data_IF_369757322906
#
_entry.id   IF_369757322906
#
_cell.length_a   1.000
_cell.length_b   1.000
_cell.length_c   1.000
_cell.angle_alpha   90.00
_cell.angle_beta   90.00
_cell.angle_gamma   90.00
#
_symmetry.space_group_name_H-M   'P 1'
#
loop_
_entity.id
_entity.type
_entity.pdbx_description
1 polymer ?
#
# COMPACT_ATOMS: atom_id res chain seq x y z
N UNK A 1 -14.51 10.65 -37.53
CA UNK A 1 -13.01 10.34 -37.59
C UNK A 1 -12.58 10.43 -36.23
N UNK A 2 -11.91 9.24 -36.12
CA UNK A 2 -10.95 8.43 -35.21
C UNK A 2 -9.81 9.42 -35.08
N UNK A 3 -9.27 10.35 -34.24
CA UNK A 3 -8.18 11.28 -34.26
C UNK A 3 -6.83 10.38 -33.55
N UNK A 4 -7.07 9.40 -32.79
CA UNK A 4 -6.44 8.68 -32.29
C UNK A 4 -5.94 7.59 -33.41
N UNK A 5 -6.56 7.00 -34.55
CA UNK A 5 -5.99 6.62 -35.32
C UNK A 5 -5.44 7.34 -36.32
N UNK A 6 -5.44 8.46 -36.60
CA UNK A 6 -5.08 9.16 -37.38
C UNK A 6 -3.36 9.30 -36.99
N UNK A 7 -3.49 9.27 -36.02
CA UNK A 7 -1.98 9.43 -34.97
C UNK A 7 -1.23 8.47 -35.48
N UNK A 8 -2.03 7.17 -34.73
CA UNK A 8 -1.24 6.10 -35.71
C UNK A 8 -0.86 5.67 -36.64
N UNK A 9 -1.45 6.09 -37.79
CA UNK A 9 -1.21 5.81 -38.92
C UNK A 9 -2.36 4.97 -39.47
N UNK A 10 -3.31 4.69 -38.83
CA UNK A 10 -3.78 3.51 -39.25
C UNK A 10 -5.58 3.65 -39.44
N UNK A 11 -5.87 2.84 -40.29
CA UNK A 11 -7.48 2.84 -41.28
C UNK A 11 -8.30 2.75 -40.10
N UNK A 12 -9.70 2.93 -39.87
CA UNK A 12 -10.92 2.60 -39.21
C UNK A 12 -11.50 1.29 -39.36
N UNK A 13 -10.97 0.94 -39.60
CA UNK A 13 -11.17 -0.55 -39.19
C UNK A 13 -9.94 -1.72 -38.86
N UNK A 14 -9.00 -0.56 -38.19
CA UNK A 14 -7.52 -1.41 -37.44
C UNK A 14 -8.11 -2.49 -36.14
N UNK A 15 -7.73 -3.77 -36.30
CA UNK A 15 -7.94 -4.35 -35.18
C UNK A 15 -6.98 -3.91 -34.43
N UNK A 16 -7.00 -4.53 -32.78
CA UNK A 16 -6.37 -4.28 -31.43
C UNK A 16 -5.20 -4.77 -31.14
N UNK A 17 -4.59 -5.80 -32.46
CA UNK A 17 -3.30 -6.20 -33.24
C UNK A 17 -2.35 -5.40 -34.24
N UNK A 18 -3.26 -4.46 -34.79
CA UNK A 18 -2.40 -3.07 -35.93
C UNK A 18 -2.71 -1.81 -34.66
N UNK A 19 -3.11 -1.88 -34.09
CA UNK A 19 -3.10 -0.64 -33.12
C UNK A 19 -1.72 -0.92 -32.22
N UNK A 20 -1.66 -2.03 -31.63
CA UNK A 20 -0.19 -2.24 -31.07
C UNK A 20 0.81 -2.34 -31.67
N UNK A 21 0.78 -2.92 -33.23
CA UNK A 21 2.06 -3.27 -34.22
C UNK A 21 2.04 -1.50 -34.41
N UNK A 22 1.66 -0.45 -34.87
CA UNK A 22 1.91 0.84 -34.83
C UNK A 22 2.12 1.35 -34.04
N UNK A 23 1.73 1.42 -32.86
CA UNK A 23 2.49 1.99 -31.12
C UNK A 23 3.59 1.23 -30.86
N UNK A 24 4.27 0.30 -31.56
CA UNK A 24 5.24 0.12 -31.66
C UNK A 24 6.19 0.25 -32.40
N UNK A 25 5.83 0.52 -33.73
CA UNK A 25 6.59 1.04 -34.59
C UNK A 25 6.77 2.76 -34.37
N UNK A 26 6.06 3.48 -34.05
CA UNK A 26 6.13 4.74 -33.59
C UNK A 26 6.79 5.07 -32.48
N UNK A 27 6.88 4.33 -31.29
CA UNK A 27 7.79 4.46 -30.37
C UNK A 27 9.04 4.29 -30.47
N UNK A 28 9.44 3.78 -31.58
CA UNK A 28 10.90 3.44 -32.16
C UNK A 28 11.62 4.83 -32.86
N UNK A 29 10.56 5.33 -32.68
CA UNK A 29 10.66 7.12 -33.60
C UNK A 29 10.82 7.96 -32.24
N UNK A 30 10.24 7.70 -31.30
CA UNK A 30 10.64 8.57 -30.31
C UNK A 30 11.52 8.56 -28.80
N UNK A 31 12.48 9.07 -28.49
CA UNK A 31 13.61 9.52 -27.28
C UNK A 31 12.56 10.00 -26.39
N UNK A 32 12.00 9.36 -25.04
CA UNK A 32 11.48 9.73 -24.23
C UNK A 32 12.43 11.06 -23.45
N UNK A 33 13.57 10.91 -23.49
CA UNK A 33 14.54 11.66 -22.59
C UNK A 33 14.55 12.86 -23.35
N UNK A 34 14.06 13.08 -24.66
CA UNK A 34 14.63 14.41 -25.79
C UNK A 34 12.85 14.53 -26.03
N UNK A 35 12.20 13.93 -25.93
CA UNK A 35 10.89 14.52 -26.48
C UNK A 35 9.51 13.89 -25.56
N UNK A 36 9.38 13.62 -24.40
CA UNK A 36 8.58 13.43 -23.26
C UNK A 36 6.69 13.96 -23.87
N UNK A 37 6.66 15.09 -24.47
CA UNK A 37 5.51 15.63 -25.11
C UNK A 37 4.90 14.78 -26.06
N UNK A 38 5.93 14.20 -27.11
CA UNK A 38 5.77 13.55 -28.24
C UNK A 38 5.39 12.43 -27.24
N UNK A 39 6.07 11.84 -26.44
CA UNK A 39 5.71 10.13 -25.92
C UNK A 39 3.86 10.32 -25.37
N UNK A 40 4.43 10.96 -24.27
CA UNK A 40 2.76 11.76 -23.73
C UNK A 40 1.76 11.54 -24.68
N UNK A 41 1.76 12.01 -25.76
CA UNK A 41 0.69 12.64 -26.50
C UNK A 41 0.65 10.74 -27.89
N UNK A 42 1.52 10.09 -27.74
CA UNK A 42 1.55 9.01 -28.57
C UNK A 42 0.93 8.58 -27.45
N UNK A 43 1.22 7.62 -26.62
CA UNK A 43 0.33 6.92 -25.09
C UNK A 43 -0.90 7.16 -25.50
N UNK A 44 -1.30 8.45 -25.07
CA UNK A 44 -2.77 8.87 -25.29
C UNK A 44 -3.43 8.56 -26.85
N UNK A 45 -3.05 8.60 -27.46
CA UNK A 45 -3.54 7.61 -28.77
C UNK A 45 -3.37 6.57 -29.01
N UNK A 46 -2.58 5.57 -28.19
CA UNK A 46 -3.01 4.05 -28.17
C UNK A 46 -3.53 3.86 -27.37
N UNK A 47 -4.26 4.71 -26.09
CA UNK A 47 -4.79 4.22 -25.03
C UNK A 47 -6.45 4.15 -25.48
N UNK A 48 -6.76 5.73 -26.24
CA UNK A 48 -8.04 6.08 -26.86
C UNK A 48 -8.69 4.85 -27.93
N UNK A 49 -6.89 4.64 -28.69
CA UNK A 49 -7.64 3.00 -29.88
C UNK A 49 -7.76 2.03 -29.35
N UNK A 50 -6.71 1.76 -28.03
CA UNK A 50 -7.44 0.57 -27.35
C UNK A 50 -8.78 0.53 -26.53
N UNK A 51 -9.04 1.69 -26.16
CA UNK A 51 -10.30 1.40 -25.56
C UNK A 51 -11.64 1.57 -26.21
N UNK A 52 -11.59 2.22 -27.87
CA UNK A 52 -12.29 1.46 -29.16
C UNK A 52 -12.45 0.83 -29.48
N UNK A 53 -11.17 -0.01 -30.03
CA UNK A 53 -11.18 -1.79 -29.80
C UNK A 53 -11.67 -2.40 -29.26
N UNK A 54 -11.91 -2.54 -27.93
CA UNK A 54 -12.66 -2.64 -26.84
C UNK A 54 -14.00 -2.79 -26.68
N UNK A 55 -14.17 -1.28 -26.87
CA UNK A 55 -15.72 -1.05 -27.04
C UNK A 55 -16.28 -2.41 -28.53
N UNK A 56 -15.84 -1.73 -29.47
CA UNK A 56 -16.07 -2.39 -30.30
C UNK A 56 -16.20 -3.92 -30.76
N UNK A 57 -15.51 -4.89 -29.58
CA UNK A 57 -15.48 -6.29 -29.50
C UNK A 57 -16.64 -6.50 -28.66
N UNK A 58 -17.18 -5.55 -27.36
CA UNK A 58 -17.84 -5.93 -26.59
C UNK A 58 -19.28 -5.97 -27.30
N UNK A 59 -19.74 -7.40 -27.15
CA UNK A 59 -21.11 -7.48 -27.69
C UNK A 59 -22.08 -6.48 -27.08
N UNK A 60 -22.66 -6.05 -28.49
CA UNK A 60 -23.93 -5.22 -28.64
C UNK A 60 -25.01 -6.12 -27.81
N UNK A 61 -25.74 -6.22 -26.53
CA UNK A 61 -26.81 -6.26 -26.65
C UNK A 61 -27.84 -5.92 -27.43
N UNK A 62 -28.45 -6.60 -28.66
CA UNK A 62 -29.10 -6.27 -29.18
C UNK A 62 -30.13 -7.62 -29.01
N UNK A 63 -31.23 -7.28 -28.70
CA UNK A 63 -32.93 -7.85 -28.17
C UNK A 63 -32.82 -8.28 -29.74
N UNK A 64 -32.56 -9.77 -30.35
CA UNK A 64 -33.67 -9.95 -31.84
C UNK A 64 -34.59 -10.80 -31.23
N UNK A 65 -35.14 -10.73 -32.13
CA UNK A 65 -36.61 -11.33 -31.83
C UNK A 65 -37.15 -12.96 -31.62
N UNK A 66 -37.52 -13.43 -30.86
CA UNK A 66 -38.22 -14.91 -31.60
C UNK A 66 -39.00 -14.90 -32.48
N UNK A 67 -38.45 -15.76 -33.38
CA UNK A 67 -39.35 -16.63 -34.22
C UNK A 67 -39.31 -17.97 -34.72
N UNK A 68 -40.00 -18.54 -34.69
CA UNK A 68 -40.03 -20.00 -34.80
C UNK A 68 -39.58 -20.81 -35.93
N UNK A 69 -39.39 -22.34 -35.45
CA UNK A 69 -39.09 -23.00 -36.51
C UNK A 69 -39.98 -23.37 -37.52
N UNK A 70 -39.88 -23.64 -38.66
CA UNK A 70 -40.43 -25.27 -39.03
C UNK A 70 -38.99 -25.85 -39.58
N UNK A 71 -38.56 -26.76 -39.49
CA UNK A 71 -37.70 -28.11 -40.42
C UNK A 71 -37.44 -27.78 -41.23
N UNK A 72 -35.89 -28.38 -41.79
CA UNK A 72 -35.64 -28.49 -43.28
C UNK A 72 -34.13 -28.75 -43.00
N UNK A 73 -33.84 -30.34 -43.25
CA UNK A 73 -32.54 -31.15 -43.72
C UNK A 73 -31.64 -30.60 -43.05
N UNK A 74 -30.71 -31.67 -42.35
CA UNK A 74 -29.92 -31.60 -41.66
C UNK A 74 -28.41 -31.82 -42.74
N UNK A 75 -27.81 -31.42 -42.84
CA UNK A 75 -26.26 -30.50 -43.12
C UNK A 75 -25.81 -30.39 -41.63
N UNK A 76 -25.00 -31.57 -41.43
CA UNK A 76 -24.02 -31.42 -40.40
C UNK A 76 -22.94 -29.85 -40.40
N UNK A 77 -23.30 -28.97 -39.31
CA UNK A 77 -21.92 -27.78 -40.01
C UNK A 77 -20.49 -28.36 -39.39
N UNK A 78 -20.05 -28.59 -39.65
CA UNK A 78 -18.35 -29.24 -39.88
C UNK A 78 -17.91 -28.54 -38.41
N UNK A 79 -17.50 -29.41 -37.43
CA UNK A 79 -16.97 -29.10 -36.17
C UNK A 79 -16.86 -28.03 -35.96
N UNK A 80 -17.38 -27.05 -35.43
CA UNK A 80 -16.57 -25.68 -34.79
C UNK A 80 -15.73 -26.29 -33.91
N UNK A 81 -14.18 -26.32 -33.79
CA UNK A 81 -13.01 -26.48 -33.60
C UNK A 81 -13.31 -25.34 -32.55
N UNK A 82 -13.76 -25.41 -31.21
CA UNK A 82 -13.71 -24.49 -30.52
C UNK A 82 -12.24 -24.25 -30.01
N UNK A 83 -11.61 -22.91 -30.36
CA UNK A 83 -10.25 -22.95 -30.10
C UNK A 83 -9.70 -23.27 -28.99
N UNK A 84 -8.84 -23.95 -28.75
CA UNK A 84 -8.15 -24.42 -27.25
C UNK A 84 -7.88 -23.58 -26.31
N UNK A 85 -8.71 -23.53 -25.17
CA UNK A 85 -8.81 -22.45 -23.93
C UNK A 85 -7.35 -22.11 -24.21
N UNK A 86 -7.17 -20.22 -24.11
CA UNK A 86 -6.46 -19.59 -24.92
C UNK A 86 -5.33 -19.48 -22.79
N UNK A 87 -4.40 -20.08 -22.98
CA UNK A 87 -4.02 -19.87 -21.62
C UNK A 87 -2.90 -19.02 -21.57
N UNK A 88 -2.70 -18.03 -20.76
CA UNK A 88 -1.65 -17.06 -21.17
C UNK A 88 -0.22 -17.59 -20.78
N UNK A 89 0.41 -17.66 -21.65
CA UNK A 89 2.03 -18.31 -21.03
C UNK A 89 2.62 -17.93 -20.15
N UNK A 90 1.78 -16.66 -20.10
CA UNK A 90 3.16 -15.98 -18.24
C UNK A 90 2.59 -16.63 -17.37
N UNK A 91 1.45 -17.37 -16.75
CA UNK A 91 1.05 -17.88 -16.26
C UNK A 91 1.25 -19.25 -15.71
N UNK A 92 1.24 -20.05 -17.32
CA UNK A 92 1.84 -21.30 -17.46
C UNK A 92 3.75 -21.39 -16.71
N UNK A 93 4.42 -20.38 -17.05
CA UNK A 93 5.97 -19.92 -16.90
C UNK A 93 5.90 -20.11 -15.04
N UNK A 94 4.84 -19.38 -14.37
CA UNK A 94 4.86 -19.14 -13.19
C UNK A 94 4.31 -20.44 -12.26
N UNK A 95 3.83 -20.99 -12.73
CA UNK A 95 3.64 -22.23 -11.99
C UNK A 95 4.92 -22.89 -12.65
N UNK A 96 5.30 -22.86 -13.65
CA UNK A 96 6.32 -23.98 -13.64
C UNK A 96 7.73 -23.70 -13.23
N UNK A 97 7.72 -22.09 -12.71
CA UNK A 97 8.91 -21.39 -11.98
C UNK A 97 8.04 -22.33 -10.21
N UNK A 98 6.90 -21.52 -10.00
CA UNK A 98 6.85 -22.35 -8.47
C UNK A 98 7.36 -23.90 -8.34
N UNK A 99 7.17 -24.95 -8.78
CA UNK A 99 7.47 -25.80 -9.24
C UNK A 99 8.92 -26.20 -9.20
N UNK A 100 9.62 -25.88 -10.17
CA UNK A 100 11.28 -25.68 -10.09
C UNK A 100 11.82 -25.43 -8.25
N UNK A 101 11.14 -23.75 -7.87
CA UNK A 101 11.75 -23.38 -6.70
C UNK A 101 11.12 -24.64 -5.88
N UNK A 102 10.77 -25.27 -5.45
CA UNK A 102 9.98 -26.07 -4.79
C UNK A 102 11.07 -26.87 -4.75
N UNK A 103 11.33 -27.60 -5.80
CA UNK A 103 12.34 -28.85 -6.07
C UNK A 103 13.89 -28.41 -5.41
N UNK A 104 13.96 -27.46 -5.57
CA UNK A 104 15.77 -27.07 -5.42
C UNK A 104 15.87 -26.47 -4.29
N UNK A 105 17.22 -26.10 -3.96
CA UNK A 105 17.83 -25.93 -2.88
C UNK A 105 17.80 -24.15 -2.98
N UNK A 106 17.42 -23.54 -1.84
CA UNK A 106 17.37 -21.73 -1.99
C UNK A 106 18.27 -21.18 -2.49
N UNK A 107 19.36 -21.41 -2.39
CA UNK A 107 20.22 -20.73 -3.36
C UNK A 107 20.40 -21.02 -4.73
N UNK A 108 19.88 -21.73 -5.49
CA UNK A 108 19.51 -21.53 -6.72
C UNK A 108 18.00 -20.13 -7.30
N UNK A 109 17.48 -20.07 -6.44
CA UNK A 109 16.64 -19.38 -6.34
C UNK A 109 16.51 -18.09 -7.22
N UNK A 110 17.66 -17.47 -7.00
CA UNK A 110 18.10 -16.44 -8.29
C UNK A 110 18.23 -16.57 -9.23
N UNK A 111 19.10 -17.53 -9.84
CA UNK A 111 19.47 -18.20 -10.64
C UNK A 111 17.82 -18.68 -11.82
N UNK A 112 16.90 -19.48 -11.16
CA UNK A 112 15.66 -20.23 -11.59
C UNK A 112 15.10 -18.38 -12.39
N UNK A 113 14.77 -17.59 -11.45
CA UNK A 113 14.38 -16.26 -11.39
C UNK A 113 14.92 -15.61 -12.65
N UNK A 114 15.86 -15.24 -12.94
CA UNK A 114 16.83 -14.90 -13.73
C UNK A 114 16.74 -15.60 -15.17
N UNK A 115 16.79 -16.80 -15.61
CA UNK A 115 15.90 -17.79 -16.17
C UNK A 115 14.97 -17.68 -16.80
N UNK A 116 13.96 -17.78 -15.68
CA UNK A 116 12.55 -17.10 -16.34
C UNK A 116 12.59 -16.11 -16.70
N UNK A 117 13.00 -14.81 -16.59
CA UNK A 117 13.06 -13.46 -17.04
C UNK A 117 13.36 -13.40 -18.40
N UNK A 118 14.50 -14.27 -18.27
CA UNK A 118 15.24 -14.50 -19.88
C UNK A 118 14.22 -14.88 -20.73
N UNK A 119 13.59 -16.33 -20.62
CA UNK A 119 13.40 -16.95 -20.94
C UNK A 119 11.74 -15.71 -21.52
N UNK A 120 11.31 -15.06 -20.76
CA UNK A 120 10.28 -14.38 -21.22
C UNK A 120 10.22 -12.96 -21.97
N UNK A 121 11.75 -11.71 -22.03
CA UNK A 121 12.28 -11.32 -22.31
C UNK A 121 12.51 -11.49 -24.21
N UNK A 122 12.69 -13.04 -24.06
CA UNK A 122 13.09 -13.41 -25.68
C UNK A 122 11.39 -13.44 -26.20
N UNK A 123 10.53 -14.11 -25.93
CA UNK A 123 9.27 -14.64 -26.13
C UNK A 123 8.35 -14.15 -26.41
N UNK A 124 7.82 -13.11 -25.25
CA UNK A 124 6.76 -11.95 -25.28
C UNK A 124 7.73 -10.58 -24.42
N UNK A 125 6.68 -9.16 -25.52
CA UNK A 125 7.26 -7.81 -24.60
C UNK A 125 7.08 -7.27 -23.79
N UNK A 126 5.52 -7.84 -23.35
CA UNK A 126 5.24 -7.25 -21.90
C UNK A 126 4.90 -8.32 -21.31
N UNK A 127 5.49 -9.95 -21.31
CA UNK A 127 5.32 -10.69 -20.06
C UNK A 127 5.83 -10.57 -18.71
N UNK A 128 7.24 -10.07 -18.59
CA UNK A 128 8.05 -9.60 -17.30
C UNK A 128 6.79 -9.04 -16.41
N UNK A 129 5.94 -8.22 -16.61
CA UNK A 129 5.06 -7.41 -15.89
C UNK A 129 3.28 -8.14 -15.11
N UNK A 130 3.39 -9.08 -16.35
CA UNK A 130 2.56 -10.07 -16.09
C UNK A 130 2.64 -11.18 -15.25
N UNK A 131 4.12 -11.69 -15.54
CA UNK A 131 4.51 -12.51 -14.43
C UNK A 131 4.88 -12.16 -12.89
N UNK A 132 5.52 -11.11 -13.03
CA UNK A 132 5.39 -10.35 -11.74
C UNK A 132 4.39 -10.27 -10.89
N UNK A 133 3.16 -9.67 -11.46
CA UNK A 133 1.69 -10.26 -10.90
C UNK A 133 1.36 -11.43 -10.38
N UNK A 134 1.63 -12.34 -11.38
CA UNK A 134 1.34 -13.72 -10.95
C UNK A 134 2.39 -14.47 -10.24
N UNK A 135 3.78 -14.14 -9.78
CA UNK A 135 4.64 -13.73 -8.97
C UNK A 135 4.59 -13.74 -7.48
N UNK A 136 3.40 -12.47 -7.43
CA UNK A 136 3.32 -11.75 -6.08
C UNK A 136 2.02 -12.75 -5.60
N UNK A 137 1.08 -12.81 -6.44
CA UNK A 137 0.19 -13.85 -6.17
C UNK A 137 0.91 -14.98 -5.16
N UNK A 138 1.83 -15.53 -5.99
CA UNK A 138 1.75 -17.06 -5.75
C UNK A 138 2.79 -16.46 -4.04
N UNK A 139 3.45 -15.94 -4.01
CA UNK A 139 4.16 -15.23 -2.62
C UNK A 139 2.41 -14.77 -1.64
N UNK A 140 1.92 -14.01 -1.80
CA UNK A 140 0.89 -13.55 -1.28
C UNK A 140 0.05 -15.01 -0.88
N UNK A 141 -0.12 -15.69 -1.52
CA UNK A 141 -1.52 -17.06 -1.50
C UNK A 141 -0.04 -18.13 -0.76
N UNK A 142 0.83 -17.70 -1.04
CA UNK A 142 1.62 -19.03 0.28
C UNK A 142 2.05 -20.26 -1.15
N UNK A 143 1.71 -20.46 -2.20
CA UNK A 143 1.74 -21.29 -3.36
C UNK A 143 2.78 -21.70 -3.94
N UNK A 144 3.99 -21.15 -2.89
CA UNK A 144 5.66 -21.28 -3.34
C UNK A 144 6.28 -21.67 -2.31
N UNK A 145 7.56 -22.04 -2.60
CA UNK A 145 8.54 -23.09 -2.07
C UNK A 145 9.35 -21.44 -1.36
N UNK A 146 10.44 -21.91 -0.85
CA UNK A 146 11.45 -20.71 -0.61
C UNK A 146 11.01 -19.03 -0.86
N UNK A 147 9.73 -18.91 0.18
CA UNK A 147 9.30 -17.56 -0.25
C UNK A 147 9.73 -16.32 -0.10
N UNK A 148 10.16 -16.56 1.09
CA UNK A 148 11.52 -15.67 2.13
C UNK A 148 12.86 -15.18 0.59
N UNK A 149 13.19 -15.91 -0.14
CA UNK A 149 14.21 -15.84 -1.15
C UNK A 149 13.86 -15.70 -2.18
N UNK A 150 12.14 -16.05 -2.36
CA UNK A 150 11.77 -15.67 -3.85
C UNK A 150 11.63 -14.13 -3.52
N UNK A 151 10.56 -14.08 -2.59
CA UNK A 151 10.74 -11.87 -2.47
C UNK A 151 12.09 -11.72 -2.67
N UNK A 152 13.44 -12.01 -1.93
CA UNK A 152 14.53 -11.16 -1.68
C UNK A 152 15.23 -11.20 -3.80
N UNK A 153 14.76 -12.30 -4.11
CA UNK A 153 15.17 -12.67 -5.66
C UNK A 153 14.34 -11.10 -6.59
N UNK A 154 13.10 -10.94 -6.18
CA UNK A 154 11.95 -10.42 -7.11
C UNK A 154 12.22 -9.05 -6.44
N UNK A 155 12.29 -8.25 -5.61
CA UNK A 155 12.65 -6.92 -5.17
C UNK A 155 13.77 -6.68 -6.14
N UNK A 156 14.73 -7.13 -5.83
CA UNK A 156 16.29 -6.73 -7.27
C UNK A 156 15.68 -7.29 -8.10
N UNK A 157 15.22 -8.19 -9.25
CA UNK A 157 14.87 -8.30 -10.70
C UNK A 157 13.85 -6.77 -11.01
N UNK A 158 13.04 -7.20 -10.37
CA UNK A 158 11.64 -6.18 -10.64
C UNK A 158 11.91 -4.95 -9.96
N UNK A 159 12.80 -4.27 -9.20
CA UNK A 159 13.09 -3.22 -8.90
C UNK A 159 11.73 -2.63 -7.41
N UNK A 160 11.80 -3.23 -6.79
CA UNK A 160 10.26 -2.89 -6.26
C UNK A 160 10.64 -1.81 -5.28
N UNK A 161 11.87 -0.90 -5.04
CA UNK A 161 11.93 0.31 -4.18
C UNK A 161 11.86 1.46 -5.51
N UNK A 162 11.92 1.29 -6.37
CA UNK A 162 11.70 2.18 -7.71
C UNK A 162 10.46 3.29 -7.03
N UNK A 163 10.88 4.22 -7.00
CA UNK A 163 9.27 5.58 -6.95
C UNK A 163 8.50 5.22 -7.70
N UNK A 164 6.83 4.74 -7.36
CA UNK A 164 5.98 4.40 -8.27
C UNK A 164 5.84 3.28 -8.94
N UNK A 165 6.71 2.52 -9.18
CA UNK A 165 6.21 1.26 -9.45
C UNK A 165 5.32 0.25 -8.73
N UNK A 166 5.73 0.12 -7.35
CA UNK A 166 4.48 -0.28 -6.60
C UNK A 166 3.26 -0.11 -6.78
N UNK A 167 3.16 1.37 -6.29
CA UNK A 167 1.73 2.16 -7.04
C UNK A 167 0.59 1.28 -8.21
N UNK A 168 1.43 1.26 -9.29
CA UNK A 168 1.27 0.57 -10.54
C UNK A 168 0.68 -0.66 -10.00
N UNK A 169 1.12 -1.66 -9.04
CA UNK A 169 0.43 -3.22 -8.99
C UNK A 169 -0.82 -2.70 -8.12
N UNK A 170 -1.30 -1.67 -7.55
CA UNK A 170 -2.32 -1.60 -6.46
C UNK A 170 -2.37 -2.34 -5.51
N UNK A 171 -3.17 -3.16 -5.40
CA UNK A 171 -3.41 -4.27 -3.88
C UNK A 171 -1.98 -4.93 -3.74
N UNK A 172 -1.76 -5.41 -5.37
CA UNK A 172 -0.34 -6.59 -4.77
C UNK A 172 0.58 -5.12 -3.98
N UNK A 173 1.30 -4.49 -4.47
CA UNK A 173 2.08 -3.14 -4.71
C UNK A 173 1.82 -2.85 -3.07
N UNK A 174 0.56 -2.32 -2.41
CA UNK A 174 0.51 -2.32 -1.33
C UNK A 174 0.95 -3.38 -0.28
N UNK A 175 0.60 -4.52 -0.69
CA UNK A 175 1.00 -5.93 0.33
C UNK A 175 2.61 -5.74 -0.25
N UNK A 176 3.11 -5.62 -0.68
CA UNK A 176 4.78 -5.39 -1.23
C UNK A 176 5.25 -4.47 -0.52
N UNK A 177 4.77 -3.43 0.23
CA UNK A 177 5.27 -1.84 0.35
C UNK A 177 5.18 -2.45 2.02
N UNK A 178 3.67 -3.00 2.95
CA UNK A 178 3.95 -3.71 3.80
C UNK A 178 4.69 -4.65 4.20
N UNK A 179 5.07 -5.27 3.67
CA UNK A 179 6.10 -6.61 3.69
C UNK A 179 7.37 -6.19 3.70
N UNK A 180 8.02 -4.87 2.97
CA UNK A 180 9.49 -4.15 3.16
C UNK A 180 9.65 -3.21 4.12
N UNK A 181 7.57 -2.67 4.89
CA UNK A 181 7.86 -1.78 5.48
C UNK A 181 8.18 -2.65 7.02
N UNK A 182 7.24 -3.92 7.32
CA UNK A 182 7.73 -4.96 8.21
C UNK A 182 8.80 -5.44 8.79
N UNK A 183 9.90 -5.93 7.53
CA UNK A 183 10.78 -6.29 7.46
C UNK A 183 12.02 -5.66 7.82
N UNK A 184 11.87 -4.13 7.51
CA UNK A 184 12.92 -2.83 7.88
C UNK A 184 12.45 -2.63 9.22
N UNK A 185 11.26 -2.87 10.19
CA UNK A 185 11.65 -3.00 11.17
C UNK A 185 11.68 -4.32 11.92
N UNK A 186 11.25 -5.47 11.32
CA UNK A 186 11.86 -6.84 11.85
C UNK A 186 13.60 -6.25 11.80
N UNK A 187 13.97 -5.98 10.86
CA UNK A 187 15.69 -6.27 10.69
C UNK A 187 16.46 -5.31 12.02
N UNK A 188 15.58 -4.40 12.43
CA UNK A 188 16.05 -3.58 13.60
C UNK A 188 15.59 -4.21 14.80
N UNK A 189 15.37 -5.24 14.79
CA UNK A 189 15.36 -5.89 16.31
C UNK A 189 16.95 -6.99 16.36
N UNK A 190 17.21 -7.07 17.85
CA UNK A 190 17.92 -7.97 17.77
C UNK A 190 18.59 -9.22 16.90
N UNK A 191 19.90 -9.67 16.10
CA UNK A 191 20.30 -10.39 15.02
C UNK A 191 19.88 -11.73 15.89
N UNK A 192 20.56 -12.53 16.58
CA UNK A 192 20.26 -13.26 17.55
C UNK A 192 19.01 -13.96 17.84
N UNK A 193 18.47 -12.92 18.56
CA UNK A 193 16.67 -13.30 18.34
C UNK A 193 16.13 -13.71 16.77
N UNK A 194 16.17 -12.49 15.82
CA UNK A 194 15.51 -12.69 14.73
C UNK A 194 16.11 -14.06 13.71
N UNK A 195 17.65 -14.77 14.16
CA UNK A 195 17.91 -15.96 13.91
C UNK A 195 17.27 -17.22 14.12
N UNK A 196 17.31 -17.14 15.90
CA UNK A 196 16.36 -18.18 16.46
C UNK A 196 14.85 -17.86 15.94
N UNK A 197 14.31 -17.12 16.11
CA UNK A 197 13.16 -17.29 15.29
C UNK A 197 13.04 -17.88 13.88
N UNK A 198 13.56 -17.80 12.94
CA UNK A 198 14.02 -18.19 11.59
C UNK A 198 14.12 -19.47 11.75
N UNK A 199 15.19 -20.28 12.79
CA UNK A 199 15.17 -21.31 12.63
C UNK A 199 13.77 -22.16 13.35
N UNK A 200 13.30 -21.38 14.18
CA UNK A 200 11.99 -21.82 14.50
C UNK A 200 11.00 -22.09 13.62
N UNK A 201 10.87 -21.30 12.67
CA UNK A 201 9.68 -21.42 11.63
C UNK A 201 9.99 -22.39 10.83
N UNK A 202 11.49 -22.38 10.54
CA UNK A 202 11.57 -23.70 9.47
C UNK A 202 11.29 -24.81 9.85
N UNK A 203 12.14 -25.07 11.45
CA UNK A 203 11.60 -26.28 12.40
C UNK A 203 10.00 -26.50 12.10
N UNK A 204 9.03 -25.56 12.33
CA UNK A 204 7.71 -25.85 12.38
C UNK A 204 6.91 -26.29 10.92
N UNK A 205 7.24 -25.31 9.97
CA UNK A 205 6.60 -26.06 8.90
C UNK A 205 7.63 -27.29 8.01
N UNK A 206 8.54 -27.87 8.99
CA UNK A 206 9.27 -29.07 9.01
C UNK A 206 8.09 -30.36 9.98
N UNK A 207 7.94 -29.97 10.95
CA UNK A 207 6.35 -30.76 11.91
C UNK A 207 6.41 -29.77 13.12
N UNK A 208 5.16 -29.66 13.89
CA UNK A 208 5.13 -29.26 15.13
C UNK A 208 5.26 -30.42 16.09
N UNK A 209 6.11 -29.96 17.28
CA UNK A 209 6.18 -30.90 18.39
C UNK A 209 5.44 -30.49 19.67
N UNK A 210 5.72 -31.10 20.62
CA UNK A 210 4.57 -30.77 21.48
C UNK A 210 5.72 -29.61 22.63
N UNK A 211 7.18 -29.89 22.25
CA UNK A 211 8.10 -28.98 22.95
C UNK A 211 7.46 -26.93 22.03
N UNK A 212 7.28 -27.16 20.81
CA UNK A 212 6.92 -26.18 19.65
C UNK A 212 5.31 -25.44 20.60
N UNK A 213 4.60 -26.26 21.01
CA UNK A 213 3.27 -25.53 21.51
C UNK A 213 3.26 -24.60 22.57
N UNK A 214 4.13 -24.79 23.14
CA UNK A 214 4.73 -23.99 24.96
C UNK A 214 4.96 -22.46 24.01
N UNK A 215 5.87 -22.11 22.52
CA UNK A 215 6.07 -20.88 22.15
C UNK A 215 5.18 -20.42 21.43
N UNK A 216 4.09 -20.68 20.67
CA UNK A 216 2.74 -19.92 20.56
C UNK A 216 2.30 -18.67 21.11
N UNK A 217 2.64 -18.26 22.39
CA UNK A 217 2.25 -16.84 22.62
C UNK A 217 3.12 -15.62 22.23
N UNK A 218 4.24 -16.19 22.22
CA UNK A 218 5.57 -15.33 21.62
C UNK A 218 5.44 -15.93 19.69
N UNK A 219 4.79 -16.71 18.91
CA UNK A 219 4.72 -16.63 17.83
C UNK A 219 3.37 -15.73 17.45
N UNK A 220 2.11 -15.78 18.28
CA UNK A 220 1.19 -15.20 18.10
C UNK A 220 1.10 -13.40 18.00
N UNK A 221 2.41 -12.69 18.82
CA UNK A 221 2.77 -11.72 19.13
C UNK A 221 3.52 -11.31 17.49
N UNK A 222 4.60 -11.88 17.21
CA UNK A 222 5.42 -11.73 15.96
C UNK A 222 4.37 -11.48 14.72
N UNK A 223 2.79 -12.84 14.58
CA UNK A 223 2.31 -12.76 13.28
C UNK A 223 1.51 -11.58 13.40
N UNK A 224 0.80 -10.94 14.71
CA UNK A 224 0.07 -9.55 15.06
C UNK A 224 0.95 -8.49 14.79
N UNK A 225 2.36 -8.44 14.63
CA UNK A 225 3.13 -7.13 14.61
C UNK A 225 3.69 -7.55 13.41
N UNK A 226 3.83 -8.21 12.54
CA UNK A 226 4.70 -8.77 11.39
C UNK A 226 3.97 -9.10 10.38
N UNK A 227 2.84 -10.02 10.33
CA UNK A 227 1.93 -10.67 9.99
C UNK A 227 2.05 -10.91 8.36
N UNK A 228 2.23 -9.93 7.38
CA UNK A 228 3.12 -9.88 5.95
C UNK A 228 4.50 -10.62 5.51
N UNK A 229 5.23 -10.02 6.58
CA UNK A 229 6.32 -10.85 6.67
C UNK A 229 6.86 -11.32 7.07
N UNK A 230 5.80 -12.31 8.52
CA UNK A 230 5.84 -13.39 8.50
C UNK A 230 5.29 -14.92 7.67
N UNK A 231 4.42 -14.45 6.88
CA UNK A 231 3.82 -15.48 5.97
C UNK A 231 4.92 -15.19 5.04
N UNK A 232 5.91 -15.12 4.77
CA UNK A 232 6.88 -15.11 3.76
C UNK A 232 7.92 -16.37 4.39
N UNK A 233 7.99 -16.59 5.86
CA UNK A 233 9.08 -17.74 6.47
C UNK A 233 7.88 -18.73 6.88
N UNK A 234 6.74 -18.25 7.63
CA UNK A 234 5.83 -19.79 8.48
C UNK A 234 4.72 -19.76 7.34
N UNK A 235 3.71 -20.94 7.07
CA UNK A 235 2.86 -21.05 6.42
C UNK A 235 1.15 -20.57 7.03
N UNK A 236 0.18 -20.13 6.85
CA UNK A 236 -0.78 -20.04 7.53
C UNK A 236 -1.39 -21.59 8.15
N UNK A 237 -1.60 -22.82 7.37
CA UNK A 237 -1.71 -24.04 7.35
C UNK A 237 -0.43 -24.02 8.94
N UNK A 238 0.63 -23.61 9.35
CA UNK A 238 1.72 -24.34 10.20
C UNK A 238 1.08 -23.45 11.67
N UNK A 239 0.98 -22.10 11.28
CA UNK A 239 0.71 -21.19 12.02
C UNK A 239 -0.69 -21.74 12.60
N UNK A 240 -1.65 -21.98 11.99
CA UNK A 240 -3.04 -22.65 12.45
C UNK A 240 -2.89 -24.01 13.33
N UNK A 241 -1.93 -24.86 13.17
CA UNK A 241 -1.73 -25.89 13.22
C UNK A 241 -0.96 -26.13 14.58
N UNK A 242 -0.37 -25.17 14.95
CA UNK A 242 0.62 -24.16 16.18
C UNK A 242 -0.26 -23.56 16.98
N UNK A 243 -1.55 -23.07 16.65
CA UNK A 243 -2.27 -22.33 17.61
C UNK A 243 -3.23 -23.95 18.04
N UNK A 244 -3.69 -24.30 17.41
CA UNK A 244 -4.61 -25.82 17.73
C UNK A 244 -3.82 -26.75 18.71
N UNK A 245 -2.84 -26.82 18.57
CA UNK A 245 -1.26 -27.52 19.51
C UNK A 245 -1.46 -27.01 20.62
N UNK A 246 -1.43 -25.12 20.98
CA UNK A 246 -1.68 -24.68 22.22
C UNK A 246 -2.82 -24.77 23.01
N UNK A 247 -4.05 -24.61 21.97
CA UNK A 247 -5.23 -24.74 22.31
C UNK A 247 -6.12 -26.21 22.92
N UNK A 248 -5.27 -27.33 22.37
CA UNK A 248 -5.57 -28.79 23.11
C UNK A 248 -4.64 -28.51 24.22
N UNK A 249 -4.19 -27.41 24.87
CA UNK A 249 -3.42 -27.61 26.47
C UNK A 249 -4.46 -27.42 27.26
N UNK A 250 -4.41 -27.64 28.53
CA UNK A 250 -4.80 -27.57 29.85
C UNK A 250 -4.74 -25.68 30.29
N UNK A 251 -5.88 -25.12 30.22
CA UNK A 251 -5.98 -24.32 30.47
C UNK A 251 -4.90 -23.13 31.43
N UNK A 252 -4.37 -24.21 32.14
CA UNK A 252 -3.36 -23.97 33.49
C UNK A 252 -1.86 -24.08 32.65
N UNK A 253 -1.63 -24.83 32.04
CA UNK A 253 -0.24 -25.01 30.86
C UNK A 253 -0.42 -23.50 30.05
N UNK A 254 -1.48 -23.09 29.51
CA UNK A 254 -1.73 -22.07 28.47
C UNK A 254 -1.41 -20.99 29.06
N UNK A 255 -1.56 -20.89 30.80
CA UNK A 255 -1.75 -20.09 31.35
C UNK A 255 0.33 -19.54 32.07
N UNK A 256 0.54 -21.14 32.09
CA UNK A 256 2.14 -21.33 32.08
C UNK A 256 2.71 -20.41 31.16
N UNK A 257 2.38 -20.81 30.14
CA UNK A 257 3.13 -20.64 28.94
C UNK A 257 3.09 -19.21 28.67
N UNK A 258 1.80 -18.61 28.85
CA UNK A 258 1.58 -16.91 28.34
C UNK A 258 2.32 -16.33 29.22
N UNK A 259 2.86 -16.60 30.37
CA UNK A 259 3.78 -16.12 31.54
C UNK A 259 5.32 -16.23 31.39
N UNK A 260 5.56 -17.02 30.51
CA UNK A 260 6.88 -17.92 30.36
C UNK A 260 7.07 -16.96 29.18
N UNK A 261 6.23 -16.63 28.04
CA UNK A 261 6.70 -15.66 26.90
C UNK A 261 7.22 -14.41 27.35
N UNK A 262 8.09 -14.11 26.55
CA UNK A 262 8.67 -12.54 26.59
C UNK A 262 7.86 -11.19 26.53
N UNK A 263 8.23 -10.82 27.49
CA UNK A 263 7.40 -9.69 27.27
C UNK A 263 7.33 -8.76 25.91
N UNK A 264 6.20 -7.83 25.79
CA UNK A 264 6.00 -7.13 24.67
C UNK A 264 6.96 -6.51 24.22
N UNK A 265 7.74 -5.66 24.68
CA UNK A 265 8.83 -5.09 24.66
C UNK A 265 9.96 -5.76 24.12
N UNK A 266 10.33 -6.53 23.77
CA UNK A 266 10.75 -7.71 23.17
C UNK A 266 10.80 -7.77 21.62
N UNK A 267 9.42 -7.76 21.08
CA UNK A 267 9.23 -7.26 19.84
C UNK A 267 9.18 -5.72 19.37
N UNK A 268 9.69 -4.82 20.01
CA UNK A 268 9.86 -3.71 19.45
C UNK A 268 10.95 -2.89 19.26
N UNK A 269 11.37 -2.08 17.77
CA UNK A 269 12.51 -1.92 17.51
C UNK A 269 12.85 -0.66 19.27
N UNK A 270 14.42 -0.70 19.47
CA UNK A 270 14.98 0.40 20.39
C UNK A 270 14.37 1.43 20.13
N UNK A 271 14.36 2.17 18.49
CA UNK A 271 14.43 3.25 18.17
C UNK A 271 12.88 3.88 18.68
N UNK A 272 11.21 3.15 19.15
CA UNK A 272 10.29 3.31 19.42
C UNK A 272 10.64 3.82 21.24
N UNK A 273 11.52 2.67 21.58
CA UNK A 273 11.65 3.45 22.67
C UNK A 273 12.65 5.21 23.25
N UNK A 274 13.28 5.49 22.23
CA UNK A 274 13.86 6.92 22.29
C UNK A 274 12.89 8.26 22.21
N UNK A 275 11.87 7.94 21.10
CA UNK A 275 10.65 8.65 20.74
C UNK A 275 9.70 8.59 22.09
N UNK A 276 9.46 7.64 22.92
CA UNK A 276 8.90 7.56 24.31
C UNK A 276 9.56 8.48 25.30
N UNK A 277 10.55 8.49 25.20
CA UNK A 277 12.00 8.71 26.36
C UNK A 277 11.89 10.12 26.30
N UNK A 278 12.15 10.47 24.61
CA UNK A 278 12.17 11.79 24.22
C UNK A 278 10.66 13.13 24.94
N UNK A 279 9.92 12.32 24.56
CA UNK A 279 8.47 12.56 25.07
C UNK A 279 8.54 13.19 26.52
N UNK A 280 9.15 11.92 27.38
CA UNK A 280 8.98 12.26 28.92
C UNK A 280 10.09 13.15 29.56
N UNK A 281 11.22 13.64 28.60
CA UNK A 281 11.95 14.69 29.05
C UNK A 281 11.98 15.87 28.42
N UNK A 282 10.99 16.06 27.27
CA UNK A 282 10.33 17.04 26.99
C UNK A 282 9.56 18.02 27.86
N UNK A 283 8.46 16.95 28.28
CA UNK A 283 7.04 16.96 29.55
C UNK A 283 8.22 17.65 30.83
N UNK A 284 9.51 17.01 31.45
CA UNK A 284 10.38 17.40 32.01
C UNK A 284 10.54 19.06 32.09
N UNK A 285 11.55 19.36 31.09
CA UNK A 285 12.03 19.85 30.53
C UNK A 285 10.93 21.47 30.60
N UNK A 286 9.65 21.39 29.80
CA UNK A 286 8.86 22.12 30.13
C UNK A 286 8.18 22.62 31.39
N UNK A 287 8.37 21.80 32.19
CA UNK A 287 7.74 22.26 33.65
C UNK A 287 8.39 23.04 33.83
N UNK A 288 10.05 22.67 34.07
CA UNK A 288 10.96 23.41 34.51
C UNK A 288 11.13 24.86 33.58
N UNK A 289 11.09 24.56 32.59
CA UNK A 289 11.39 26.24 31.99
C UNK A 289 10.17 26.99 32.41
N UNK A 290 8.55 26.23 32.53
CA UNK A 290 7.72 27.12 32.80
C UNK A 290 7.78 27.47 34.25
N UNK A 291 8.37 27.24 35.05
CA UNK A 291 8.84 27.56 36.48
C UNK A 291 9.66 28.85 36.77
N UNK A 292 10.86 28.81 35.56
CA UNK A 292 11.92 29.47 35.41
C UNK A 292 11.42 30.86 34.96
N UNK A 293 10.40 31.06 34.15
CA UNK A 293 9.64 31.70 33.70
C UNK A 293 8.73 32.72 34.47
N UNK A 294 7.81 31.92 35.02
CA UNK A 294 7.05 32.35 36.17
C UNK A 294 7.95 33.18 37.15
N UNK A 295 9.04 32.51 37.49
CA UNK A 295 9.79 33.27 38.22
C UNK A 295 10.58 34.36 38.11
N UNK A 296 10.97 34.50 36.97
CA UNK A 296 11.47 35.93 36.11
C UNK A 296 10.54 36.90 35.56
N UNK A 297 8.86 36.21 35.10
CA UNK A 297 8.05 36.83 35.02
C UNK A 297 7.70 37.97 36.33
N UNK A 298 7.67 37.14 37.38
CA UNK A 298 7.07 37.63 38.77
C UNK A 298 7.89 38.83 39.20
N UNK A 299 9.36 38.09 39.08
CA UNK A 299 11.00 39.37 39.58
C UNK A 299 10.09 40.43 38.71
N UNK A 300 10.44 40.32 37.83
CA UNK A 300 10.19 41.48 36.58
C UNK A 300 9.25 42.62 36.85
N UNK A 301 8.25 41.99 37.34
CA UNK A 301 6.77 42.74 37.48
C UNK A 301 7.12 43.44 39.03
N UNK A 302 8.11 42.36 40.04
CA UNK A 302 8.14 43.11 41.54
C UNK A 302 8.91 44.43 41.01
N UNK A 303 10.28 44.21 40.35
CA UNK A 303 10.92 45.54 40.03
C UNK A 303 10.53 46.72 39.16
N UNK A 304 9.28 46.31 38.24
CA UNK A 304 9.05 47.47 37.36
C UNK A 304 7.85 47.83 38.18
N UNK A 305 7.11 47.82 39.43
CA UNK A 305 5.97 47.86 39.56
C UNK A 305 6.82 48.32 41.27
N UNK A 306 7.83 48.62 41.41
CA UNK A 306 7.84 48.99 43.34
C UNK A 306 8.13 50.62 43.01
N UNK A 307 8.17 50.91 42.48
CA UNK A 307 8.61 52.75 41.51
C UNK A 307 6.78 53.39 41.73
N UNK A 308 5.33 52.72 41.98
CA UNK A 308 4.81 53.40 41.81
C UNK A 308 3.55 52.80 43.01
N UNK A 309 3.59 53.29 43.59
CA UNK A 309 3.10 53.26 44.87
C UNK A 309 2.16 54.96 44.79
N UNK A 310 1.77 55.80 44.23
CA UNK A 310 1.01 56.55 44.44
C UNK A 310 0.04 56.43 43.84
N UNK A 311 -1.92 56.51 44.32
CA UNK A 311 -2.86 55.85 43.96
C UNK A 311 -3.47 56.95 42.83
N UNK A 312 -3.88 56.89 41.78
CA UNK A 312 -4.83 57.20 40.43
C UNK A 312 -5.34 55.99 39.90
N UNK A 313 -7.03 56.08 40.23
CA UNK A 313 -8.02 55.69 39.25
C UNK A 313 -7.63 55.67 37.87
N UNK A 314 -7.43 55.34 36.86
CA UNK A 314 -7.61 54.90 35.55
C UNK A 314 -8.13 53.44 34.65
N UNK A 315 -9.76 53.44 35.15
CA UNK A 315 -9.72 51.86 33.79
C UNK A 315 -9.37 51.92 32.46
N UNK A 316 -8.82 50.34 32.89
CA UNK A 316 -8.23 49.42 31.79
C UNK A 316 -9.27 49.26 30.65
N UNK A 317 -8.97 49.11 29.37
CA UNK A 317 -9.50 48.69 28.61
C UNK A 317 -9.60 47.35 28.36
N UNK A 318 -10.98 46.58 28.07
CA UNK A 318 -11.53 45.58 28.16
C UNK A 318 -10.70 44.37 27.01
N UNK A 319 -10.19 43.45 27.63
CA UNK A 319 -9.66 42.15 26.13
C UNK A 319 -11.00 41.87 25.76
N UNK A 320 -11.64 42.19 24.39
CA UNK A 320 -12.42 41.29 23.78
C UNK A 320 -11.86 40.19 24.02
N UNK A 321 -12.82 39.53 24.48
CA UNK A 321 -12.60 37.68 24.55
C UNK A 321 -13.34 37.71 23.23
N UNK A 322 -12.87 36.71 21.97
CA UNK A 322 -12.88 36.15 20.51
C UNK A 322 -13.53 34.95 20.97
N UNK A 323 -15.17 35.27 20.40
CA UNK A 323 -16.11 34.26 21.14
C UNK A 323 -15.75 32.99 20.50
N UNK A 324 -15.75 31.70 21.62
CA UNK A 324 -15.65 30.60 20.97
C UNK A 324 -16.64 30.16 19.99
N UNK A 325 -16.79 29.79 18.46
CA UNK A 325 -17.53 29.50 17.76
C UNK A 325 -18.03 28.02 18.18
N UNK A 326 -19.33 27.78 18.03
CA UNK A 326 -19.93 26.82 18.35
C UNK A 326 -20.08 25.94 16.97
N UNK A 327 -20.44 24.65 17.61
CA UNK A 327 -19.97 23.31 16.30
C UNK A 327 -21.00 24.42 15.44
N UNK A 328 -22.43 24.39 16.00
CA UNK A 328 -22.81 24.52 14.62
C UNK A 328 -22.46 26.07 13.53
N UNK A 329 -22.18 26.73 14.17
CA UNK A 329 -21.35 27.90 13.43
C UNK A 329 -19.46 27.63 12.58
N UNK A 330 -19.31 26.65 12.82
CA UNK A 330 -18.04 25.83 12.39
C UNK A 330 -18.61 25.11 11.46
N UNK A 331 -19.89 23.99 11.35
CA UNK A 331 -20.76 23.67 10.49
C UNK A 331 -20.76 24.11 9.15
N UNK A 332 -21.92 25.42 9.80
CA UNK A 332 -22.09 26.65 8.69
C UNK A 332 -21.09 27.03 7.98
N UNK A 333 -19.79 27.22 8.41
CA UNK A 333 -18.66 27.81 7.76
C UNK A 333 -17.81 26.81 6.92
N UNK A 334 -18.18 25.55 7.29
CA UNK A 334 -18.02 24.41 6.01
C UNK A 334 -18.31 24.62 4.92
N UNK A 335 -19.95 24.00 4.87
CA UNK A 335 -20.69 24.16 4.23
C UNK A 335 -20.68 25.50 3.33
N UNK A 336 -20.33 26.41 3.80
CA UNK A 336 -20.03 27.80 2.59
C UNK A 336 -18.90 28.10 2.03
N UNK A 337 -17.74 27.39 2.68
CA UNK A 337 -16.05 27.05 2.32
C UNK A 337 -16.08 25.55 1.23
N UNK A 338 -16.83 24.98 1.16
CA UNK A 338 -16.74 23.58 0.21
C UNK A 338 -17.60 24.42 -1.08
N UNK A 339 -18.20 25.16 -1.28
CA UNK A 339 -18.77 25.75 -3.10
C UNK A 339 -18.19 26.11 -3.84
N UNK A 340 -17.70 25.61 -4.88
CA UNK A 340 -16.87 26.26 -6.16
C UNK A 340 -16.42 27.86 -6.20
N UNK A 341 -17.70 28.16 -5.37
CA UNK A 341 -17.57 29.52 -5.72
C UNK A 341 -17.58 30.57 -4.33
N UNK A 342 -16.89 29.67 -3.03
CA UNK A 342 -17.24 30.57 -1.80
C UNK A 342 -16.48 31.35 -1.77
N UNK A 343 -15.36 31.61 -2.42
CA UNK A 343 -14.23 33.10 -2.27
C UNK A 343 -14.64 33.92 -3.44
N UNK A 344 -15.48 33.79 -4.58
CA UNK A 344 -16.41 34.73 -5.41
C UNK A 344 -16.61 35.75 -4.98
N UNK A 345 -15.94 36.99 -5.52
CA UNK A 345 -16.35 38.76 -4.53
C UNK A 345 -15.50 38.84 -3.70
N UNK A 346 -14.92 38.07 -2.41
CA UNK A 346 -14.48 38.89 -1.35
C UNK A 346 -13.36 39.28 -1.58
N UNK A 347 -12.76 40.34 -0.30
CA UNK A 347 -11.56 40.43 -0.69
C UNK A 347 -10.23 39.60 0.14
N UNK A 348 -9.22 40.01 -0.17
CA UNK A 348 -7.89 39.09 0.41
C UNK A 348 -8.41 39.07 1.91
N UNK A 349 -8.66 39.84 2.67
CA UNK A 349 -8.45 40.67 3.87
C UNK A 349 -10.05 39.56 4.77
N UNK A 350 -11.04 39.60 3.79
CA UNK A 350 -11.81 38.59 3.98
C UNK A 350 -11.67 37.00 4.17
N UNK A 351 -11.25 37.03 3.04
CA UNK A 351 -10.50 35.19 2.76
C UNK A 351 -9.53 35.16 3.64
N UNK A 352 -8.47 35.53 3.78
CA UNK A 352 -7.93 35.09 5.08
C UNK A 352 -8.66 35.17 6.66
N UNK A 353 -10.17 35.64 6.66
CA UNK A 353 -11.14 35.94 8.48
C UNK A 353 -11.64 34.51 8.09
N UNK A 354 -12.17 33.85 6.91
CA UNK A 354 -12.66 33.06 6.50
C UNK A 354 -11.67 32.13 7.07
N UNK A 355 -10.70 31.61 6.45
CA UNK A 355 -9.19 30.28 6.63
C UNK A 355 -9.43 30.18 7.51
N UNK A 356 -8.74 31.22 8.38
CA UNK A 356 -8.34 31.62 10.11
C UNK A 356 -9.41 30.94 11.06
N UNK A 357 -10.90 31.70 10.69
CA UNK A 357 -11.56 30.65 11.09
C UNK A 357 -11.72 29.22 11.13
N UNK A 358 -11.54 28.67 9.96
CA UNK A 358 -11.84 27.35 9.34
C UNK A 358 -10.63 26.24 10.07
N UNK A 359 -9.47 27.24 10.53
CA UNK A 359 -8.43 26.60 11.05
C UNK A 359 -8.76 26.57 12.51
N UNK A 360 -9.26 27.42 12.94
CA UNK A 360 -9.99 27.31 14.57
C UNK A 360 -10.71 26.13 14.27
N UNK A 361 -12.16 25.90 13.98
CA UNK A 361 -12.67 25.19 14.11
C UNK A 361 -11.88 23.45 14.35
N UNK A 362 -11.54 23.46 12.50
CA UNK A 362 -10.05 21.90 13.03
C UNK A 362 -9.23 21.69 13.97
N UNK A 363 -8.75 22.92 14.75
CA UNK A 363 -7.94 22.45 15.85
C UNK A 363 -9.01 22.30 17.07
N UNK A 364 -9.82 22.90 17.12
CA UNK A 364 -10.89 22.23 18.13
C UNK A 364 -11.48 20.78 18.16
N UNK A 365 -11.54 20.63 17.04
CA UNK A 365 -11.77 19.03 16.67
C UNK A 365 -13.20 18.94 16.30
N UNK A 366 -13.85 20.18 16.05
CA UNK A 366 -15.45 20.29 15.58
C UNK A 366 -15.74 19.98 14.76
N UNK A 367 -14.59 19.53 13.44
CA UNK A 367 -15.19 18.91 12.21
C UNK A 367 -13.77 18.46 11.83
N UNK A 368 -13.65 17.55 10.94
CA UNK A 368 -13.09 16.38 9.93
C UNK A 368 -13.51 16.61 8.28
N UNK A 369 -12.34 17.16 7.39
CA UNK A 369 -12.86 16.99 6.26
C UNK A 369 -12.86 15.70 5.18
N UNK A 370 -13.92 15.48 4.61
CA UNK A 370 -14.17 14.20 3.77
C UNK A 370 -12.81 14.45 3.29
N UNK A 371 -12.05 13.00 3.20
CA UNK A 371 -11.27 12.00 2.80
C UNK A 371 -11.25 12.33 1.17
N UNK A 372 -10.84 13.13 0.61
CA UNK A 372 -11.01 13.14 -0.73
C UNK A 372 -9.85 11.70 -1.61
#
# INVERSE_FOLDING_TARGET
>A
MHWHLEVLGLPAHADLVAVRRAYATALRGIDPATDPAGFAHLRNAYEAARAWCEQATAPADFPLPEKETPDTESASPPPEETPPPYIDPTVTLAWRFAADVGARRVEAVPQLLEEALAELRTQYIDAPGRFEEYLIDLLGLQRIGHRAAVFAAAEEQFHWREVGHLSSLGQRGQWIELVLAQREDWLALPEDRRRAWIEMFAQAEFGLDSSMARRWPEISRLSERFPAWLSLHVSADTLQAWKAAFDAQPPSMQETYRRMAPPASVYWPKRVDNVRQRSRDRRTMWTVAGFFLFLLGSSAHYLLNAERIAPNLVSSPERLSVPHESAEQCAALYVRMDRIDAFAGLDEQEIATLKSRGDNCARDGLWHPPKR
#
